data_IF_122122770392
#
_entry.id   IF_122122770392
#
_cell.length_a   1.000
_cell.length_b   1.000
_cell.length_c   1.000
_cell.angle_alpha   90.00
_cell.angle_beta   90.00
_cell.angle_gamma   90.00
#
_symmetry.space_group_name_H-M   'P 1'
#
loop_
_entity.id
_entity.type
_entity.pdbx_description
1 polymer ?
#
# COMPACT_ATOMS: atom_id res chain seq x y z
N UNK A 1 27.60 -12.15 8.17
CA UNK A 1 26.76 -11.03 7.54
C UNK A 1 27.37 -9.98 8.41
N UNK A 2 27.24 -8.74 7.68
CA UNK A 2 27.94 -7.57 8.36
C UNK A 2 26.59 -6.86 7.73
N UNK A 3 26.84 -5.41 9.14
CA UNK A 3 25.76 -4.39 8.67
C UNK A 3 26.53 -3.00 8.78
N UNK A 4 26.64 -2.15 8.01
CA UNK A 4 27.18 -0.99 8.02
C UNK A 4 25.81 0.32 8.02
N UNK A 5 26.17 1.46 8.33
CA UNK A 5 25.49 2.41 8.34
C UNK A 5 25.46 3.71 7.69
N UNK A 6 24.57 5.01 7.03
CA UNK A 6 24.75 6.04 6.50
C UNK A 6 23.79 6.61 6.87
N UNK A 7 24.10 7.79 7.02
CA UNK A 7 23.08 8.21 7.75
C UNK A 7 23.17 9.87 7.14
N UNK A 8 21.67 10.75 6.93
CA UNK A 8 21.84 12.05 6.59
C UNK A 8 20.57 12.82 7.39
N UNK A 9 20.37 14.25 7.35
CA UNK A 9 19.21 14.40 8.12
C UNK A 9 17.77 13.80 8.34
N UNK A 10 17.26 13.67 7.10
CA UNK A 10 16.14 12.68 7.19
C UNK A 10 15.98 11.21 6.74
N UNK A 11 17.53 10.39 6.58
CA UNK A 11 17.38 9.45 6.48
C UNK A 11 18.53 8.47 7.01
N UNK A 12 18.45 7.31 7.03
CA UNK A 12 19.06 6.18 7.20
C UNK A 12 18.83 5.21 5.88
N UNK A 13 20.16 4.72 6.34
CA UNK A 13 20.62 3.61 4.94
C UNK A 13 21.52 2.18 5.60
N UNK A 14 20.60 1.63 5.87
CA UNK A 14 21.37 0.47 6.66
C UNK A 14 21.78 -0.84 5.43
N UNK A 15 23.26 -1.01 5.33
CA UNK A 15 23.96 -1.60 4.34
C UNK A 15 24.37 -2.87 4.84
N UNK A 16 23.72 -4.06 4.28
CA UNK A 16 23.55 -5.18 4.71
C UNK A 16 24.82 -6.53 3.79
N UNK A 17 25.77 -6.79 4.18
CA UNK A 17 26.95 -7.19 3.61
C UNK A 17 26.24 -9.24 3.69
N UNK A 18 25.98 -9.72 2.42
CA UNK A 18 25.72 -11.62 2.39
C UNK A 18 26.31 -11.99 1.66
N UNK A 19 27.39 -12.81 2.19
CA UNK A 19 27.91 -13.95 1.25
C UNK A 19 27.28 -14.89 0.55
N UNK A 20 26.33 -15.46 0.93
CA UNK A 20 25.91 -16.43 0.23
C UNK A 20 24.47 -15.98 0.38
N UNK A 21 23.80 -15.74 -0.79
CA UNK A 21 22.27 -15.22 -1.14
C UNK A 21 21.40 -16.35 -1.54
N UNK A 22 21.53 -17.22 -1.39
CA UNK A 22 21.04 -18.38 -1.85
C UNK A 22 20.31 -19.75 -1.04
N UNK A 23 21.13 -19.55 0.38
CA UNK A 23 21.11 -20.60 1.37
C UNK A 23 19.71 -20.01 2.48
N UNK A 24 19.00 -20.85 2.69
CA UNK A 24 17.90 -20.64 3.72
C UNK A 24 18.71 -20.01 5.12
N UNK A 25 19.63 -20.31 5.47
CA UNK A 25 20.05 -19.93 6.41
C UNK A 25 20.56 -18.26 6.46
N UNK A 26 20.98 -18.33 5.56
CA UNK A 26 21.39 -16.63 5.27
C UNK A 26 19.73 -16.16 4.93
N UNK A 27 18.96 -16.31 4.19
CA UNK A 27 18.12 -15.52 3.90
C UNK A 27 17.17 -15.58 4.97
N UNK A 28 16.87 -16.37 6.05
CA UNK A 28 16.59 -16.69 7.42
C UNK A 28 17.44 -15.48 8.35
N UNK A 29 18.80 -15.23 8.51
CA UNK A 29 19.36 -14.16 9.29
C UNK A 29 18.93 -12.94 8.53
N UNK A 30 19.01 -12.97 7.38
CA UNK A 30 18.48 -11.34 6.35
C UNK A 30 17.17 -11.12 7.01
N UNK A 31 16.26 -11.74 6.87
CA UNK A 31 14.41 -11.77 7.37
C UNK A 31 14.60 -11.35 8.82
N UNK A 32 15.44 -11.96 9.71
CA UNK A 32 15.92 -11.41 11.16
C UNK A 32 16.52 -10.23 11.16
N UNK A 33 17.00 -9.24 10.20
CA UNK A 33 17.68 -7.98 10.22
C UNK A 33 16.61 -7.34 9.92
N UNK A 34 15.89 -7.40 9.17
CA UNK A 34 14.16 -6.76 8.88
C UNK A 34 13.74 -6.24 9.20
N UNK A 35 13.62 -7.72 10.32
CA UNK A 35 12.43 -7.15 11.28
C UNK A 35 13.33 -6.49 12.37
N UNK A 36 14.36 -6.82 12.84
CA UNK A 36 15.16 -6.47 14.19
C UNK A 36 15.15 -4.69 13.77
N UNK A 37 15.30 -4.04 12.45
CA UNK A 37 15.50 -3.34 12.06
C UNK A 37 14.12 -2.37 12.34
N UNK A 38 13.50 -2.69 11.36
CA UNK A 38 11.82 -2.37 11.48
C UNK A 38 11.01 -1.69 12.74
N UNK A 39 11.16 -3.28 13.88
CA UNK A 39 11.14 -3.07 15.14
C UNK A 39 11.62 -2.05 16.14
N UNK A 40 12.76 -1.76 15.61
CA UNK A 40 13.14 -0.19 15.96
C UNK A 40 13.46 0.62 15.34
N UNK A 41 12.46 0.91 14.39
CA UNK A 41 12.67 2.49 13.90
C UNK A 41 13.21 3.77 15.10
N UNK A 42 12.21 3.78 15.65
CA UNK A 42 12.53 5.08 16.59
C UNK A 42 13.51 5.13 17.54
N UNK A 43 14.28 3.66 17.64
CA UNK A 43 15.55 3.80 18.50
C UNK A 43 16.67 4.01 17.65
N UNK A 44 16.52 3.21 16.43
CA UNK A 44 17.93 3.63 15.37
C UNK A 44 17.45 4.79 14.68
N UNK A 45 15.97 5.39 14.65
CA UNK A 45 16.55 7.60 14.54
C UNK A 45 16.97 7.89 15.63
N UNK A 46 16.76 7.60 16.51
CA UNK A 46 17.68 8.42 18.08
C UNK A 46 18.82 8.13 18.23
N UNK A 47 19.20 7.09 17.79
CA UNK A 47 20.49 6.82 17.90
C UNK A 47 21.73 7.73 16.94
N UNK A 48 20.75 7.79 16.23
CA UNK A 48 21.52 8.01 14.70
C UNK A 48 21.83 10.07 14.17
N UNK A 49 20.55 10.18 15.21
CA UNK A 49 20.36 11.73 15.18
C UNK A 49 19.70 12.04 14.15
N UNK A 50 18.74 11.28 13.67
CA UNK A 50 17.71 11.03 12.23
C UNK A 50 16.57 11.80 12.74
N UNK A 51 15.72 13.09 12.27
CA UNK A 51 14.82 12.70 12.69
C UNK A 51 14.00 13.07 10.84
N UNK A 52 12.51 12.81 11.70
CA UNK A 52 11.35 12.76 10.23
C UNK A 52 11.04 14.09 10.14
N UNK A 53 11.09 14.28 8.68
CA UNK A 53 11.05 16.03 8.55
C UNK A 53 9.76 15.99 7.43
N UNK A 54 8.50 17.04 7.62
CA UNK A 54 7.57 17.29 6.93
C UNK A 54 6.42 15.52 6.96
N UNK A 55 7.14 15.12 8.66
CA UNK A 55 5.81 13.41 8.05
C UNK A 55 6.74 12.58 7.13
N UNK A 56 7.84 12.65 6.23
CA UNK A 56 8.64 11.79 5.42
C UNK A 56 9.80 11.65 6.40
N UNK A 57 10.28 10.01 6.29
CA UNK A 57 11.30 9.70 6.34
C UNK A 57 12.08 8.47 5.53
N UNK A 58 13.60 8.87 4.85
CA UNK A 58 14.30 7.80 3.99
C UNK A 58 14.59 6.60 4.99
N UNK A 59 14.04 5.41 5.29
CA UNK A 59 14.83 4.37 5.91
C UNK A 59 14.81 2.78 4.93
N UNK A 60 16.25 3.24 4.73
CA UNK A 60 16.42 2.24 3.67
C UNK A 60 17.55 1.22 3.77
N UNK A 61 16.76 -0.23 3.38
CA UNK A 61 17.43 -1.29 3.39
C UNK A 61 18.04 -2.08 1.69
N UNK A 62 19.67 -2.00 2.17
CA UNK A 62 20.43 -2.19 1.02
C UNK A 62 21.19 -3.75 1.45
N UNK A 63 20.31 -4.40 0.16
CA UNK A 63 21.18 -5.81 0.39
C UNK A 63 22.75 -6.11 -0.72
N UNK A 64 23.86 -6.15 0.22
CA UNK A 64 25.14 -6.17 -0.76
C UNK A 64 25.71 -7.78 -0.37
N UNK A 65 25.68 -8.63 -2.06
CA UNK A 65 26.25 -9.71 -2.14
C UNK A 65 27.22 -9.62 -2.93
N UNK A 66 28.33 -10.19 -3.05
CA UNK A 66 29.76 -10.29 -3.70
C UNK A 66 29.80 -9.60 -5.31
N UNK A 67 28.24 -10.55 -5.91
CA UNK A 67 27.99 -9.69 -7.01
C UNK A 67 27.30 -8.55 -7.22
N UNK A 68 27.06 -7.70 -6.06
CA UNK A 68 26.65 -5.92 -6.07
C UNK A 68 25.83 -6.12 -5.31
N UNK A 69 25.08 -4.76 -5.28
CA UNK A 69 23.53 -4.34 -4.90
C UNK A 69 22.87 -5.59 -5.41
N UNK A 70 21.42 -5.73 -4.18
CA UNK A 70 20.66 -6.47 -4.67
C UNK A 70 19.44 -6.00 -4.29
N UNK A 71 18.31 -5.55 -5.44
CA UNK A 71 16.78 -4.94 -5.31
C UNK A 71 16.15 -5.61 -4.32
N UNK A 72 15.20 -4.68 -3.61
CA UNK A 72 14.37 -5.50 -2.38
C UNK A 72 13.49 -6.82 -3.33
N UNK A 73 12.83 -6.19 -4.58
CA UNK A 73 12.72 -7.19 -5.37
C UNK A 73 13.34 -8.42 -5.60
N UNK A 74 13.70 -8.54 -5.51
CA UNK A 74 14.84 -10.25 -6.37
C UNK A 74 15.10 -10.71 -4.26
N UNK A 75 15.41 -9.78 -3.32
CA UNK A 75 15.23 -10.54 -1.88
C UNK A 75 14.11 -11.11 -1.73
N UNK A 76 12.69 -10.44 -1.49
CA UNK A 76 11.39 -11.19 -1.26
C UNK A 76 11.07 -11.86 -2.20
N UNK A 77 11.57 -12.05 -3.13
CA UNK A 77 10.95 -13.36 -4.73
C UNK A 77 12.14 -14.37 -3.71
N UNK A 78 12.68 -14.46 -2.97
CA UNK A 78 13.26 -15.65 -2.59
C UNK A 78 12.93 -15.95 -1.02
N UNK A 79 11.96 -15.08 -0.66
CA UNK A 79 11.36 -15.00 0.59
C UNK A 79 9.94 -16.44 0.01
N UNK A 80 9.46 -15.77 -0.51
CA UNK A 80 7.75 -16.33 -1.05
C UNK A 80 8.34 -17.79 -1.47
N UNK A 81 6.99 -18.41 -0.81
CA UNK A 81 6.86 -20.06 -1.40
C UNK A 81 7.67 -20.15 -0.38
N UNK A 82 8.35 -20.08 0.97
CA UNK A 82 9.00 -20.56 2.44
C UNK A 82 7.70 -20.03 3.76
N UNK A 83 7.38 -21.01 4.36
CA UNK A 83 6.34 -20.12 5.16
C UNK A 83 6.68 -19.78 6.35
N UNK A 84 8.14 -19.80 6.69
CA UNK A 84 9.17 -19.30 8.27
C UNK A 84 9.22 -17.52 7.21
N UNK A 85 9.73 -17.64 5.72
CA UNK A 85 10.18 -16.24 5.47
C UNK A 85 9.17 -15.65 5.01
N UNK A 86 7.88 -15.93 4.83
CA UNK A 86 6.67 -15.31 4.53
C UNK A 86 6.31 -14.34 5.67
N UNK A 87 6.68 -15.39 7.23
CA UNK A 87 5.88 -14.96 8.14
C UNK A 87 6.69 -13.95 8.60
N UNK A 88 8.04 -13.85 8.26
CA UNK A 88 8.76 -12.88 8.63
C UNK A 88 8.74 -11.42 7.66
N UNK A 89 8.41 -11.78 6.74
CA UNK A 89 8.12 -10.92 5.32
C UNK A 89 6.81 -9.81 6.16
N UNK A 90 5.83 -10.73 6.35
CA UNK A 90 4.55 -10.41 6.89
C UNK A 90 4.67 -9.55 7.72
N UNK A 91 5.25 -9.72 9.33
CA UNK A 91 5.98 -9.28 10.12
C UNK A 91 6.66 -7.90 9.77
N UNK A 92 7.47 -8.03 8.91
CA UNK A 92 8.59 -6.51 8.52
C UNK A 92 7.67 -5.57 8.31
N UNK A 93 6.50 -5.98 6.89
CA UNK A 93 5.39 -5.14 6.41
C UNK A 93 4.66 -4.29 7.59
N UNK A 94 4.40 -5.38 8.73
CA UNK A 94 3.30 -5.08 9.86
C UNK A 94 3.77 -3.91 10.32
N UNK A 95 4.94 -3.86 10.80
CA UNK A 95 6.25 -3.24 12.06
C UNK A 95 5.98 -1.88 11.09
N UNK A 96 6.22 -1.63 9.47
CA UNK A 96 6.38 -0.97 9.35
C UNK A 96 5.42 0.17 8.86
N UNK A 97 4.24 -0.52 9.03
CA UNK A 97 2.54 -0.24 8.91
C UNK A 97 1.91 0.49 10.57
N UNK A 98 2.39 -0.52 11.44
CA UNK A 98 2.51 0.45 12.83
C UNK A 98 3.17 1.76 13.01
N UNK A 99 4.17 1.94 12.54
CA UNK A 99 5.27 3.08 13.39
C UNK A 99 4.78 4.08 11.81
N UNK A 100 3.69 3.73 10.77
CA UNK A 100 3.55 4.84 10.52
C UNK A 100 2.41 5.41 10.90
N UNK A 101 1.49 4.39 11.18
CA UNK A 101 0.04 4.86 11.82
C UNK A 101 0.18 5.47 13.34
N UNK A 102 0.96 5.20 13.55
CA UNK A 102 1.60 5.71 15.42
C UNK A 102 1.67 6.66 15.55
N UNK A 103 2.90 7.29 14.01
CA UNK A 103 3.83 8.41 13.88
C UNK A 103 2.93 9.74 12.88
N UNK A 104 1.93 9.15 12.76
CA UNK A 104 1.20 9.95 11.45
C UNK A 104 1.65 10.13 10.48
N UNK A 105 3.08 9.38 10.01
CA UNK A 105 3.95 9.82 8.90
C UNK A 105 4.37 8.70 7.87
N UNK A 106 4.77 8.78 6.81
CA UNK A 106 5.30 8.28 5.40
C UNK A 106 6.26 7.77 5.73
N UNK A 107 7.08 6.26 5.55
CA UNK A 107 8.43 5.39 5.33
C UNK A 107 8.75 5.35 3.99
N UNK A 108 9.51 6.05 3.33
CA UNK A 108 10.10 5.23 2.16
C UNK A 108 11.69 4.57 2.23
N UNK A 109 11.56 3.85 1.15
CA UNK A 109 13.21 3.01 0.94
C UNK A 109 13.60 3.98 -0.04
N UNK A 110 13.28 4.42 -1.06
CA UNK A 110 13.63 5.31 -1.66
C UNK A 110 12.46 6.33 -2.23
N UNK A 111 13.24 6.92 -3.66
CA UNK A 111 12.42 8.44 -3.42
C UNK A 111 11.08 7.55 -4.72
N UNK A 112 11.27 6.51 -4.65
CA UNK A 112 10.46 5.95 -5.73
C UNK A 112 9.03 4.51 -4.83
N UNK A 113 10.24 4.14 -3.65
CA UNK A 113 9.35 2.79 -3.42
C UNK A 113 9.27 3.41 -1.52
N UNK A 114 7.91 3.45 -1.56
CA UNK A 114 7.08 3.00 0.07
C UNK A 114 8.14 1.48 0.90
N UNK A 115 8.47 1.89 2.01
CA UNK A 115 9.24 0.75 2.89
C UNK A 115 8.14 -0.58 2.83
N UNK A 116 9.13 -1.44 2.60
CA UNK A 116 7.94 -2.55 2.46
C UNK A 116 7.44 -3.19 1.54
N UNK A 117 7.20 -2.44 0.64
CA UNK A 117 6.19 -2.03 -0.63
C UNK A 117 6.50 -3.49 -1.55
N UNK A 118 7.93 -3.58 -1.75
CA UNK A 118 8.02 -5.02 -2.99
C UNK A 118 8.09 -6.45 -2.46
N UNK A 119 8.09 -6.04 -0.99
CA UNK A 119 7.74 -7.24 -0.21
C UNK A 119 6.12 -7.84 0.05
N UNK A 120 5.68 -6.43 0.42
CA UNK A 120 4.07 -6.85 0.40
C UNK A 120 3.35 -7.04 -1.19
N UNK A 121 4.25 -6.60 -1.75
CA UNK A 121 3.43 -6.88 -3.54
C UNK A 121 3.79 -8.33 -3.98
N UNK A 122 4.95 -8.49 -3.84
CA UNK A 122 5.86 -10.00 -3.49
C UNK A 122 4.78 -10.93 -3.36
N UNK A 123 4.43 -10.82 -1.95
CA UNK A 123 3.18 -11.74 -1.23
C UNK A 123 1.90 -11.68 -1.91
N UNK A 124 1.67 -10.60 -2.00
CA UNK A 124 0.19 -10.76 -2.82
C UNK A 124 0.09 -11.08 -4.20
N UNK A 125 1.47 -11.27 -5.32
CA UNK A 125 1.72 -11.72 -6.22
C UNK A 125 1.69 -13.47 -5.76
N UNK A 126 2.08 -13.54 -4.68
CA UNK A 126 2.29 -14.93 -4.41
C UNK A 126 1.08 -15.54 -3.86
N UNK A 127 0.24 -15.28 -3.23
CA UNK A 127 -1.06 -15.60 -2.50
C UNK A 127 -2.09 -14.20 -1.99
N UNK A 128 -2.76 -14.75 -2.94
CA UNK A 128 -4.35 -13.64 -2.56
C UNK A 128 -4.23 -13.20 -1.34
N UNK A 129 -4.31 -13.78 -0.14
CA UNK A 129 -4.40 -13.60 1.39
C UNK A 129 -3.58 -12.37 2.06
N UNK A 130 -2.88 -12.09 1.49
CA UNK A 130 -1.98 -11.02 1.48
C UNK A 130 -2.30 -9.66 1.00
N UNK A 131 -3.26 -9.62 0.22
CA UNK A 131 -3.71 -8.51 -0.03
C UNK A 131 -4.60 -7.35 0.81
N UNK A 132 -4.73 -7.81 1.50
CA UNK A 132 -5.23 -6.90 2.99
C UNK A 132 -4.06 -6.06 3.14
N UNK A 133 -2.91 -6.77 3.69
CA UNK A 133 -1.71 -5.92 4.40
C UNK A 133 -1.12 -5.25 3.44
N UNK A 134 -1.11 -5.30 1.83
CA UNK A 134 -0.76 -4.79 1.21
C UNK A 134 -1.44 -3.26 0.95
N UNK A 135 -3.01 -3.54 1.16
CA UNK A 135 -4.15 -2.43 1.30
C UNK A 135 -3.90 -1.58 1.95
N UNK A 136 -3.26 -2.00 3.51
CA UNK A 136 -3.12 -1.54 4.98
C UNK A 136 -1.61 -0.55 4.87
N UNK A 137 -0.24 -0.90 4.22
CA UNK A 137 0.09 -0.62 3.60
C UNK A 137 -0.37 1.01 2.26
N UNK A 138 -0.47 0.46 1.59
CA UNK A 138 -0.86 2.06 0.49
C UNK A 138 -1.67 2.80 1.51
N UNK A 139 -2.40 2.78 2.16
CA UNK A 139 -3.21 3.37 2.97
C UNK A 139 -2.43 4.37 3.82
N UNK A 140 -1.22 3.92 4.47
CA UNK A 140 -0.06 4.74 5.34
C UNK A 140 1.57 5.29 4.45
N UNK A 141 0.80 5.58 3.14
CA UNK A 141 1.77 6.21 2.04
C UNK A 141 1.12 7.43 1.23
N UNK A 142 2.15 8.49 1.06
CA UNK A 142 1.56 9.48 0.38
C UNK A 142 1.94 9.04 -1.71
N UNK A 143 0.48 8.66 -1.69
CA UNK A 143 0.52 8.03 -3.15
C UNK A 143 0.58 8.94 -4.49
N UNK A 144 0.69 10.38 -4.02
CA UNK A 144 0.35 11.50 -4.89
C UNK A 144 2.03 11.19 -5.95
N UNK A 145 2.83 10.50 -5.47
CA UNK A 145 4.53 10.21 -5.84
C UNK A 145 4.87 8.89 -6.46
N UNK A 146 3.52 7.96 -6.40
CA UNK A 146 3.37 7.16 -6.99
C UNK A 146 4.30 6.37 -7.97
N UNK A 147 5.12 5.73 -8.16
CA UNK A 147 5.64 4.85 -9.60
C UNK A 147 5.39 3.56 -9.82
N UNK A 148 5.44 2.95 -9.44
CA UNK A 148 5.21 1.07 -9.60
C UNK A 148 3.79 0.84 -9.14
N UNK A 149 3.34 1.14 -8.63
CA UNK A 149 1.88 0.90 -7.68
C UNK A 149 0.75 0.88 -8.67
N UNK A 150 0.86 1.62 -9.55
CA UNK A 150 -0.08 1.51 -10.55
C UNK A 150 -0.05 0.05 -11.08
N UNK A 151 1.08 -0.57 -12.08
CA UNK A 151 1.48 -1.27 -12.60
C UNK A 151 1.80 -2.55 -11.40
N UNK A 152 2.46 -2.62 -10.19
CA UNK A 152 1.90 -3.72 -9.19
C UNK A 152 0.28 -4.20 -9.28
N UNK A 153 -0.72 -3.40 -9.25
CA UNK A 153 -2.16 -3.93 -8.93
C UNK A 153 -2.31 -4.32 -10.27
N UNK A 154 -2.02 -3.80 -11.69
CA UNK A 154 -2.57 -4.07 -12.40
C UNK A 154 -1.44 -6.03 -12.74
N UNK A 155 -0.67 -6.33 -12.21
CA UNK A 155 -0.12 -7.66 -12.42
C UNK A 155 -0.56 -8.14 -11.29
N UNK A 156 -1.68 -7.85 -10.19
CA UNK A 156 -2.16 -8.47 -9.23
C UNK A 156 -3.64 -9.19 -9.89
N UNK A 157 -4.29 -7.95 -10.57
CA UNK A 157 -5.46 -7.91 -11.11
C UNK A 157 -5.34 -9.38 -12.30
N UNK A 158 -4.26 -9.28 -13.28
CA UNK A 158 -3.77 -9.96 -14.31
C UNK A 158 -3.69 -11.46 -13.75
N UNK A 159 -3.08 -11.37 -12.14
CA UNK A 159 -2.61 -12.84 -11.87
C UNK A 159 -3.77 -13.50 -10.84
N UNK A 160 -4.44 -12.76 -10.14
CA UNK A 160 -5.62 -13.14 -9.50
C UNK A 160 -7.15 -12.99 -9.94
N UNK A 161 -7.46 -12.40 -11.77
CA UNK A 161 -8.80 -12.16 -11.70
C UNK A 161 -9.25 -10.69 -10.46
N UNK A 162 -10.95 -10.21 -10.79
CA UNK A 162 -10.84 -9.28 -10.19
C UNK A 162 -12.07 -10.63 -9.02
N UNK A 163 -11.50 -10.35 -7.81
CA UNK A 163 -11.98 -10.60 -6.70
C UNK A 163 -12.36 -10.29 -5.58
N UNK A 164 -13.02 -10.81 -4.33
CA UNK A 164 -13.53 -9.50 -3.31
C UNK A 164 -12.27 -8.89 -2.53
N UNK A 165 -11.06 -9.28 -2.66
CA UNK A 165 -9.72 -8.59 -2.34
C UNK A 165 -9.20 -7.72 -2.90
N UNK A 166 -9.13 -8.02 -4.19
CA UNK A 166 -9.19 -7.37 -5.40
C UNK A 166 -10.02 -5.91 -5.49
N UNK A 167 -11.44 -5.95 -5.31
CA UNK A 167 -12.44 -5.21 -4.90
C UNK A 167 -12.36 -4.09 -4.13
N UNK A 168 -11.70 -5.06 -3.28
CA UNK A 168 -11.42 -3.94 -2.05
C UNK A 168 -10.33 -2.96 -2.54
N UNK A 169 -9.61 -3.69 -2.63
CA UNK A 169 -8.03 -3.07 -3.42
C UNK A 169 -8.00 -1.63 -3.76
N UNK A 170 -8.90 -2.15 -5.45
CA UNK A 170 -9.45 -0.70 -5.94
C UNK A 170 -10.79 0.07 -5.42
N UNK A 171 -11.07 -0.21 -4.58
CA UNK A 171 -12.28 0.80 -3.96
C UNK A 171 -11.53 1.80 -3.21
N UNK A 172 -10.35 1.35 -2.54
CA UNK A 172 -9.31 2.21 -1.89
C UNK A 172 -8.64 2.98 -2.57
N UNK A 173 -8.71 2.53 -3.93
CA UNK A 173 -7.55 3.37 -4.96
C UNK A 173 -8.56 4.40 -5.38
N UNK A 174 -9.95 4.88 -5.00
CA UNK A 174 -10.87 5.74 -5.22
C UNK A 174 -10.77 6.72 -3.83
N UNK A 175 -9.94 6.58 -3.08
CA UNK A 175 -10.27 7.07 -2.02
C UNK A 175 -8.75 7.35 -0.95
N UNK A 176 -8.65 6.75 -0.03
CA UNK A 176 -7.56 6.55 1.17
C UNK A 176 -6.14 6.85 0.71
N UNK A 177 -5.98 5.82 -0.57
CA UNK A 177 -5.15 4.94 -1.38
C UNK A 177 -5.01 5.75 -3.26
N UNK A 178 -5.62 6.75 -3.39
CA UNK A 178 -6.02 7.35 -4.72
C UNK A 178 -4.69 7.48 -5.11
N UNK A 179 -3.84 8.49 -4.85
CA UNK A 179 -2.49 9.00 -5.48
C UNK A 179 -2.54 9.38 -6.72
N UNK A 180 -1.71 9.95 -7.77
CA UNK A 180 -2.18 10.26 -9.04
C UNK A 180 -3.04 9.36 -10.19
N UNK A 181 -2.89 7.71 -9.66
CA UNK A 181 -3.54 7.16 -10.86
C UNK A 181 -4.81 6.30 -10.57
N UNK A 182 -5.36 6.42 -9.37
CA UNK A 182 -6.06 5.37 -8.72
C UNK A 182 -7.65 5.44 -8.97
N UNK A 183 -8.49 6.45 -9.69
CA UNK A 183 -9.41 6.44 -10.38
C UNK A 183 -9.34 6.15 -11.46
N UNK A 184 -8.47 6.86 -12.56
CA UNK A 184 -8.13 6.53 -13.59
C UNK A 184 -7.86 4.88 -13.55
N UNK A 185 -7.06 4.54 -12.50
CA UNK A 185 -6.95 2.78 -12.75
C UNK A 185 -8.18 2.16 -12.50
N UNK A 186 -9.23 2.43 -11.92
CA UNK A 186 -10.59 2.17 -11.48
C UNK A 186 -11.41 2.34 -12.53
N UNK A 187 -10.89 3.67 -13.35
CA UNK A 187 -11.75 3.71 -14.67
C UNK A 187 -11.74 2.95 -15.51
N UNK A 188 -10.35 2.06 -15.69
CA UNK A 188 -9.86 1.06 -16.44
C UNK A 188 -10.30 -0.31 -16.53
N UNK A 189 -10.45 -0.75 -15.28
CA UNK A 189 -11.08 -1.67 -14.82
C UNK A 189 -12.48 -1.73 -14.88
N UNK A 190 -13.40 -0.64 -15.21
CA UNK A 190 -14.99 -0.63 -14.85
C UNK A 190 -15.71 -1.76 -15.87
N UNK A 191 -15.40 -1.53 -16.97
CA UNK A 191 -16.47 -2.96 -17.81
C UNK A 191 -16.07 -4.55 -16.87
N UNK A 192 -14.78 -4.86 -16.55
CA UNK A 192 -14.26 -5.97 -15.81
C UNK A 192 -15.07 -5.88 -14.49
N UNK A 193 -14.97 -5.20 -13.75
CA UNK A 193 -15.87 -4.72 -12.57
C UNK A 193 -17.70 -4.79 -12.22
N UNK A 194 -18.16 -4.30 -13.93
CA UNK A 194 -19.34 -4.49 -13.72
C UNK A 194 -19.88 -5.96 -14.59
N UNK A 195 -19.00 -6.47 -15.14
CA UNK A 195 -19.07 -7.78 -15.62
C UNK A 195 -19.39 -8.97 -14.02
N UNK A 196 -18.24 -8.41 -13.67
CA UNK A 196 -18.20 -9.20 -12.11
C UNK A 196 -19.26 -8.73 -11.26
N UNK A 197 -19.60 -7.79 -10.91
CA UNK A 197 -20.92 -7.39 -10.42
C UNK A 197 -22.23 -8.32 -10.57
N UNK A 198 -22.28 -7.80 -11.95
CA UNK A 198 -23.53 -9.06 -12.12
C UNK A 198 -23.77 -10.24 -11.61
N UNK A 199 -22.87 -11.15 -11.24
CA UNK A 199 -22.39 -12.26 -10.69
C UNK A 199 -22.42 -12.27 -8.97
N UNK A 200 -22.06 -11.22 -8.79
CA UNK A 200 -21.31 -10.98 -7.03
C UNK A 200 -22.14 -9.42 -7.05
N UNK A 201 -23.42 -9.72 -7.01
CA UNK A 201 -23.85 -8.36 -6.36
C UNK A 201 -23.28 -7.77 -4.75
N UNK A 202 -23.42 -9.09 -4.02
CA UNK A 202 -22.55 -8.53 -2.60
C UNK A 202 -21.53 -8.09 -2.56
N UNK A 203 -20.70 -7.96 -3.60
CA UNK A 203 -19.02 -7.36 -3.92
C UNK A 203 -19.24 -5.98 -4.44
N UNK A 204 -20.54 -5.89 -4.89
CA UNK A 204 -20.79 -4.40 -5.50
C UNK A 204 -21.37 -3.49 -4.14
N UNK A 205 -21.87 -3.85 -3.09
CA UNK A 205 -21.79 -3.48 -2.42
C UNK A 205 -21.07 -3.17 -1.19
N UNK A 206 -19.68 -4.20 -1.19
CA UNK A 206 -18.64 -4.00 -0.54
C UNK A 206 -18.39 -2.68 -1.26
N UNK A 207 -17.91 -2.97 -2.30
CA UNK A 207 -17.14 -2.03 -3.33
C UNK A 207 -17.20 -0.68 -3.14
N UNK A 208 -18.99 -0.16 -3.06
CA UNK A 208 -19.48 0.91 -3.10
C UNK A 208 -19.20 1.29 -1.30
N UNK A 209 -19.27 0.68 -0.67
CA UNK A 209 -19.42 1.25 0.82
C UNK A 209 -17.61 1.17 1.68
N UNK A 210 -16.87 0.50 0.59
CA UNK A 210 -15.58 0.71 0.92
C UNK A 210 -14.87 2.17 0.28
N UNK A 211 -15.39 2.01 -0.94
CA UNK A 211 -14.75 3.30 -1.18
C UNK A 211 -15.40 4.82 -0.75
N UNK A 212 -16.79 4.69 -0.18
CA UNK A 212 -16.92 6.06 0.15
C UNK A 212 -16.24 6.13 1.70
N UNK A 213 -16.36 5.08 2.67
CA UNK A 213 -15.88 5.20 3.71
C UNK A 213 -13.64 5.56 3.28
N UNK A 214 -12.95 5.31 2.36
CA UNK A 214 -12.11 5.54 2.14
C UNK A 214 -12.07 6.96 1.70
N UNK A 215 -12.85 7.10 0.65
CA UNK A 215 -12.82 8.87 0.63
C UNK A 215 -13.14 9.84 1.64
N UNK A 216 -14.28 9.07 2.40
CA UNK A 216 -14.50 9.98 3.80
C UNK A 216 -13.47 10.50 4.96
N UNK A 217 -12.32 9.30 5.53
CA UNK A 217 -11.42 9.05 6.20
C UNK A 217 -10.67 10.21 5.10
N UNK A 218 -10.11 10.24 4.02
CA UNK A 218 -8.94 10.56 3.75
C UNK A 218 -9.19 12.53 3.62
N UNK A 219 -10.53 12.81 4.01
CA UNK A 219 -11.35 14.11 3.83
C UNK A 219 -11.34 14.34 5.15
N UNK A 220 -11.02 13.89 5.73
CA UNK A 220 -11.74 14.06 7.13
C UNK A 220 -10.77 15.49 7.48
N UNK A 221 -11.41 17.02 8.42
CA UNK A 221 -10.66 17.97 8.28
C UNK A 221 -10.73 18.98 7.40
N UNK A 222 -11.16 18.00 6.19
CA UNK A 222 -10.84 18.75 4.63
C UNK A 222 -12.26 19.33 4.47
N UNK A 223 -12.62 20.24 3.07
CA UNK A 223 -13.55 20.42 2.20
C UNK A 223 -13.59 18.81 0.98
N UNK A 224 -14.52 18.23 1.43
CA UNK A 224 -14.64 17.02 0.77
C UNK A 224 -14.97 17.15 -0.85
N UNK A 225 -13.76 17.07 -2.09
CA UNK A 225 -14.04 16.56 -3.01
C UNK A 225 -15.13 15.70 -3.67
N UNK A 226 -16.04 15.74 -4.15
CA UNK A 226 -17.26 14.95 -4.60
C UNK A 226 -16.69 14.17 -5.52
N UNK A 227 -16.23 14.47 -6.51
CA UNK A 227 -15.68 13.75 -7.86
C UNK A 227 -15.48 12.06 -7.41
N UNK A 228 -14.48 11.65 -6.35
CA UNK A 228 -14.06 10.25 -5.96
C UNK A 228 -15.72 9.59 -5.91
N UNK A 229 -16.90 10.08 -5.29
CA UNK A 229 -18.27 9.46 -5.12
C UNK A 229 -18.54 9.20 -6.36
N UNK A 230 -18.65 10.42 -7.45
CA UNK A 230 -18.75 9.78 -8.45
C UNK A 230 -18.42 8.75 -9.18
N UNK A 231 -16.95 8.97 -9.57
CA UNK A 231 -16.76 7.95 -10.19
C UNK A 231 -16.67 6.53 -9.44
N UNK A 232 -17.00 6.10 -7.77
CA UNK A 232 -17.57 5.32 -7.30
C UNK A 232 -19.02 4.98 -8.08
N UNK A 233 -20.02 5.93 -8.18
CA UNK A 233 -21.28 5.69 -8.94
C UNK A 233 -21.49 4.99 -10.41
N UNK A 234 -20.29 4.82 -10.62
CA UNK A 234 -19.87 4.35 -12.12
C UNK A 234 -20.29 2.77 -12.65
N UNK A 235 -20.14 1.83 -11.45
CA UNK A 235 -20.46 0.82 -10.98
C UNK A 235 -22.08 0.44 -11.43
N UNK A 236 -22.91 1.51 -11.18
CA UNK A 236 -24.38 1.85 -10.83
C UNK A 236 -24.60 1.54 -12.08
N UNK A 237 -24.89 0.77 -12.98
CA UNK A 237 -25.90 0.97 -14.21
C UNK A 237 -27.24 1.32 -14.18
N UNK A 238 -28.04 1.01 -14.02
CA UNK A 238 -29.27 1.69 -13.84
C UNK A 238 -29.35 3.17 -13.56
N UNK A 239 -29.85 4.28 -14.49
CA UNK A 239 -29.55 5.88 -14.26
C UNK A 239 -30.21 6.22 -13.14
N UNK A 240 -31.58 5.67 -12.71
CA UNK A 240 -32.42 6.16 -11.58
C UNK A 240 -31.58 5.50 -10.15
N UNK A 241 -31.14 4.34 -10.37
CA UNK A 241 -30.77 4.15 -8.85
C UNK A 241 -29.37 4.69 -8.71
N UNK A 242 -28.54 5.09 -10.02
CA UNK A 242 -27.29 5.94 -9.91
C UNK A 242 -27.52 7.10 -9.16
N UNK A 243 -28.49 7.82 -9.52
CA UNK A 243 -29.25 9.05 -8.95
C UNK A 243 -29.20 8.95 -7.63
N UNK A 244 -30.36 8.19 -7.48
CA UNK A 244 -30.88 7.94 -6.01
C UNK A 244 -29.41 7.99 -4.93
N UNK A 245 -28.72 6.55 -5.15
CA UNK A 245 -27.40 6.51 -4.48
C UNK A 245 -26.04 7.97 -4.18
N UNK A 246 -26.47 8.94 -5.46
CA UNK A 246 -25.94 10.04 -5.48
C UNK A 246 -25.87 10.95 -4.66
N UNK A 247 -27.35 11.27 -4.78
CA UNK A 247 -28.35 12.16 -3.63
C UNK A 247 -27.76 11.59 -2.12
N UNK A 248 -28.06 10.48 -1.78
CA UNK A 248 -28.37 9.66 -0.45
C UNK A 248 -26.55 10.26 -0.31
N UNK A 249 -25.67 10.08 -0.72
CA UNK A 249 -24.12 10.21 -0.43
C UNK A 249 -24.06 11.70 -0.11
N UNK A 250 -24.83 12.44 -0.68
CA UNK A 250 -24.27 13.83 -1.15
C UNK A 250 -24.94 14.61 0.21
N UNK A 251 -26.12 13.92 0.51
CA UNK A 251 -26.83 14.47 2.28
C UNK A 251 -26.07 14.10 2.95
N UNK A 252 -25.64 13.19 3.13
CA UNK A 252 -24.51 12.03 3.85
C UNK A 252 -23.31 12.96 4.00
N UNK A 253 -22.75 13.13 3.14
CA UNK A 253 -21.33 14.56 2.97
C UNK A 253 -21.38 15.20 3.66
N UNK A 254 -22.70 16.35 3.18
CA UNK A 254 -23.41 17.82 3.97
C UNK A 254 -23.35 17.59 5.62
N UNK A 255 -23.89 16.51 6.08
CA UNK A 255 -24.26 16.27 7.52
C UNK A 255 -22.63 16.07 8.02
N UNK A 256 -21.55 15.48 7.32
CA UNK A 256 -20.40 14.99 7.79
C UNK A 256 -19.68 16.23 7.72
N UNK A 257 -19.14 16.93 6.17
CA UNK A 257 -18.29 18.04 6.35
C UNK A 257 -18.88 19.25 6.07
N UNK A 258 -20.19 19.48 6.12
CA UNK A 258 -20.97 20.75 6.00
C UNK A 258 -20.90 21.83 5.07
N UNK A 259 -19.46 21.41 3.55
CA UNK A 259 -19.86 22.19 2.89
C UNK A 259 -18.93 20.93 1.72
N UNK A 260 -19.29 20.69 0.23
CA UNK A 260 -18.78 19.47 -0.78
C UNK A 260 -17.89 20.88 -1.65
N UNK A 261 -17.15 20.13 -2.09
CA UNK A 261 -16.49 20.77 -3.70
C UNK A 261 -17.09 19.91 -4.32
N UNK A 262 -17.80 20.09 -6.07
CA UNK A 262 -18.10 19.95 -7.14
C UNK A 262 -17.56 19.79 -8.12
N UNK A 263 -16.38 20.87 -7.93
CA UNK A 263 -15.59 21.06 -9.30
C UNK A 263 -14.07 20.71 -9.37
#
# INVERSE_FOLDING_TARGET
MKTTIKTSHSEIIFNIEVDDFNSFESLNALADVYLDLTHQIDENLSKHNVKVEYGTLTYSIDVITPEGLVDEETVFSKFVGNSTLEAKAVNFISNANMWCRANEANIWQDDENPLAENAAYLLCLHDLKYIPLYIELLLQNDLDHEVYQNDHIAALIEKHGICRNIVTLLAHRVGGACGQWGMDQVGQYQDQLLEYFEEHSEHRSLFLATGVKSVFDQYMGYQLWFEPIRVLANVIQDEKERADWLNEQQEHAEVHFGSIDFD
#
